data_IF_779115011527
#
_entry.id   IF_779115011527
#
_cell.length_a   1.000
_cell.length_b   1.000
_cell.length_c   1.000
_cell.angle_alpha   90.00
_cell.angle_beta   90.00
_cell.angle_gamma   90.00
#
_symmetry.space_group_name_H-M   'P 1'
#
loop_
_entity.id
_entity.type
_entity.pdbx_description
1 polymer ?
#
# COMPACT_ATOMS: atom_id res chain seq x y z
N UNK A 1 -0.14 28.81 -39.89
CA UNK A 1 -0.78 28.80 -38.42
C UNK A 1 -2.09 27.94 -39.18
N UNK A 2 -2.41 26.61 -38.56
CA UNK A 2 -3.94 26.34 -38.41
C UNK A 2 -3.85 25.75 -37.36
N UNK A 3 -5.27 26.39 -36.54
CA UNK A 3 -5.93 26.46 -35.36
C UNK A 3 -6.07 24.91 -34.61
N UNK A 4 -5.20 24.55 -33.47
CA UNK A 4 -5.67 23.49 -32.78
C UNK A 4 -7.49 22.92 -32.50
N UNK A 5 -7.90 22.74 -32.20
CA UNK A 5 -9.22 22.60 -31.93
C UNK A 5 -8.93 21.96 -29.86
N UNK A 6 -9.76 22.75 -29.56
CA UNK A 6 -9.71 22.22 -28.37
C UNK A 6 -11.05 21.14 -27.87
N UNK A 7 -10.62 20.28 -27.87
CA UNK A 7 -10.88 19.15 -27.18
C UNK A 7 -10.65 18.28 -26.06
N UNK A 8 -12.50 19.16 -25.05
CA UNK A 8 -12.39 19.14 -23.82
C UNK A 8 -13.10 17.35 -23.62
N UNK A 9 -12.35 16.93 -22.49
CA UNK A 9 -13.47 16.30 -21.77
C UNK A 9 -13.11 14.20 -22.29
N UNK A 10 -12.57 13.68 -21.19
CA UNK A 10 -13.37 12.31 -20.77
C UNK A 10 -12.90 11.28 -21.46
N UNK A 11 -11.77 10.59 -21.55
CA UNK A 11 -11.25 9.61 -22.14
C UNK A 11 -9.91 9.00 -22.56
N UNK A 12 -8.94 9.51 -21.40
CA UNK A 12 -7.47 10.00 -21.81
C UNK A 12 -6.31 9.27 -21.61
N UNK A 13 -6.45 8.13 -21.20
CA UNK A 13 -5.43 6.79 -21.16
C UNK A 13 -4.80 6.38 -22.54
N UNK A 14 -6.06 5.74 -23.31
CA UNK A 14 -6.05 5.16 -24.60
C UNK A 14 -4.90 6.03 -25.93
N UNK A 15 -5.94 7.33 -25.81
CA UNK A 15 -5.49 8.65 -26.42
C UNK A 15 -3.92 9.04 -26.88
N UNK A 16 -3.50 9.44 -25.58
CA UNK A 16 -2.19 9.49 -25.10
C UNK A 16 -1.10 8.68 -25.69
N UNK A 17 -1.16 7.13 -25.90
CA UNK A 17 -0.50 6.81 -26.58
C UNK A 17 -0.67 6.59 -28.75
N UNK A 18 -2.05 6.74 -28.75
CA UNK A 18 -2.35 6.55 -30.24
C UNK A 18 -1.55 8.56 -30.44
N UNK A 19 -1.98 9.60 -29.91
CA UNK A 19 -1.51 10.90 -30.11
C UNK A 19 0.07 10.44 -30.60
N UNK A 20 0.66 10.19 -29.47
CA UNK A 20 2.34 9.91 -29.49
C UNK A 20 2.67 9.28 -31.21
N UNK A 21 2.23 7.83 -31.37
CA UNK A 21 2.16 7.13 -32.86
C UNK A 21 1.64 8.28 -33.60
N UNK A 22 0.88 9.13 -34.20
CA UNK A 22 -0.09 10.02 -34.79
C UNK A 22 1.35 11.18 -34.68
N UNK A 23 2.13 12.12 -33.94
CA UNK A 23 3.11 12.87 -33.56
C UNK A 23 4.30 12.27 -34.22
N UNK A 24 4.59 11.13 -33.98
CA UNK A 24 5.93 10.44 -35.23
C UNK A 24 5.71 10.47 -36.55
N UNK A 25 4.37 9.62 -36.83
CA UNK A 25 4.24 10.16 -37.97
C UNK A 25 4.05 11.56 -38.75
N UNK A 26 3.70 12.51 -38.10
CA UNK A 26 4.17 14.23 -38.08
C UNK A 26 5.31 14.51 -38.44
N UNK A 27 6.56 14.28 -37.36
CA UNK A 27 7.63 14.66 -37.18
C UNK A 27 7.62 15.27 -35.90
N UNK A 28 6.46 15.90 -35.12
CA UNK A 28 6.16 16.37 -34.27
C UNK A 28 6.05 16.03 -32.91
N UNK A 29 6.86 14.81 -32.51
CA UNK A 29 6.81 13.87 -31.30
C UNK A 29 7.97 14.97 -30.09
N UNK A 30 8.68 15.60 -30.54
CA UNK A 30 9.51 15.76 -29.41
C UNK A 30 8.34 17.05 -28.93
N UNK A 31 7.51 17.77 -29.22
CA UNK A 31 6.47 18.65 -29.05
C UNK A 31 5.45 18.06 -27.85
N UNK A 32 4.97 17.14 -28.50
CA UNK A 32 4.04 16.10 -28.18
C UNK A 32 4.52 15.82 -26.97
N UNK A 33 5.59 14.99 -27.03
CA UNK A 33 6.04 14.11 -25.57
C UNK A 33 6.20 14.92 -24.38
N UNK A 34 6.64 16.74 -24.88
CA UNK A 34 6.94 17.06 -24.12
C UNK A 34 5.38 18.30 -23.14
N UNK A 35 4.36 18.03 -24.12
CA UNK A 35 3.34 18.08 -23.57
C UNK A 35 2.24 17.08 -22.80
N UNK A 36 2.70 16.27 -23.36
CA UNK A 36 2.26 14.96 -22.39
C UNK A 36 2.75 14.38 -21.38
N UNK A 37 4.24 15.08 -20.82
CA UNK A 37 4.82 14.23 -19.68
C UNK A 37 4.19 14.53 -18.13
N UNK A 38 3.32 15.56 -18.06
CA UNK A 38 1.97 15.78 -17.06
C UNK A 38 0.87 14.86 -17.51
N UNK A 39 0.64 14.85 -18.85
CA UNK A 39 -0.44 14.06 -18.68
C UNK A 39 -0.70 12.34 -18.72
N UNK A 40 0.50 12.27 -18.70
CA UNK A 40 1.05 10.25 -18.63
C UNK A 40 0.54 10.01 -16.89
N UNK A 41 0.32 11.41 -16.08
CA UNK A 41 0.57 11.28 -15.19
C UNK A 41 -0.78 11.61 -14.44
N UNK A 42 -2.29 11.11 -14.27
CA UNK A 42 -3.41 11.03 -13.67
C UNK A 42 -2.91 9.67 -12.70
N UNK A 43 -2.71 9.97 -11.55
CA UNK A 43 -2.88 9.00 -10.33
C UNK A 43 -4.48 8.65 -10.25
N UNK A 44 -5.15 7.23 -10.82
CA UNK A 44 -6.79 7.29 -10.60
C UNK A 44 -6.98 7.22 -9.55
N UNK A 45 -8.28 8.25 -9.25
CA UNK A 45 -8.64 7.93 -7.68
C UNK A 45 -9.05 6.10 -6.99
N UNK A 46 -8.93 5.12 -8.24
CA UNK A 46 -8.95 4.22 -8.00
C UNK A 46 -8.28 3.16 -7.22
N UNK A 47 -7.22 3.57 -8.04
CA UNK A 47 -5.43 3.33 -7.84
C UNK A 47 -4.57 3.66 -6.43
N UNK A 48 -5.04 5.24 -6.46
CA UNK A 48 -4.61 5.79 -5.15
C UNK A 48 -5.92 4.93 -3.49
N UNK A 49 -7.04 4.44 -4.02
CA UNK A 49 -7.42 3.83 -3.44
C UNK A 49 -6.98 2.58 -2.90
N UNK A 50 -6.77 1.86 -3.98
CA UNK A 50 -6.19 0.51 -3.62
C UNK A 50 -4.48 0.34 -3.20
N UNK A 51 -3.86 1.19 -3.62
CA UNK A 51 -2.52 1.91 -2.82
C UNK A 51 -2.45 2.11 -1.10
N UNK A 52 -3.40 2.69 -0.89
CA UNK A 52 -3.90 2.70 0.20
C UNK A 52 -4.14 2.22 1.14
N UNK A 53 -5.19 1.18 0.94
CA UNK A 53 -6.28 -0.02 1.38
C UNK A 53 -4.73 -1.07 1.29
N UNK A 54 -4.40 -1.46 0.23
CA UNK A 54 -2.83 -2.55 0.69
C UNK A 54 -1.72 -2.24 1.56
N UNK A 55 -1.79 -0.81 1.89
CA UNK A 55 -0.35 0.22 3.02
C UNK A 55 -1.60 0.30 4.05
N UNK A 56 -2.40 -0.20 4.32
CA UNK A 56 -3.30 -0.43 5.62
C UNK A 56 -3.12 -2.37 5.70
N UNK A 57 -3.12 -2.55 4.81
CA UNK A 57 -3.48 -4.26 4.93
C UNK A 57 -1.51 -4.60 5.36
N UNK A 58 -1.15 -3.88 4.63
CA UNK A 58 0.79 -4.42 4.62
C UNK A 58 0.94 -3.89 5.99
N UNK A 59 0.57 -2.77 6.74
CA UNK A 59 1.25 -2.56 7.92
C UNK A 59 0.22 -3.40 9.19
N UNK A 60 -0.77 -3.45 9.12
CA UNK A 60 -1.06 -4.73 9.81
C UNK A 60 -0.56 -6.10 10.30
N UNK A 61 -0.94 -6.64 8.91
CA UNK A 61 0.34 -7.88 8.36
C UNK A 61 1.68 -7.86 9.11
N UNK A 62 2.63 -7.05 8.89
CA UNK A 62 4.12 -6.31 9.07
C UNK A 62 3.77 -6.20 10.81
N UNK A 63 2.68 -6.30 11.27
CA UNK A 63 2.79 -5.46 13.03
C UNK A 63 2.54 -7.15 13.37
N UNK A 64 1.50 -7.86 12.90
CA UNK A 64 1.06 -9.03 13.37
C UNK A 64 2.47 -10.09 13.54
N UNK A 65 3.01 -10.18 12.06
CA UNK A 65 4.42 -10.62 12.00
C UNK A 65 5.70 -10.51 12.91
N UNK A 66 6.03 -8.99 13.11
CA UNK A 66 6.68 -8.58 14.60
C UNK A 66 7.02 -8.83 15.66
N UNK A 67 5.11 -8.79 16.03
CA UNK A 67 4.96 -9.91 17.37
C UNK A 67 5.35 -11.05 17.31
N UNK A 68 4.82 -11.98 16.39
CA UNK A 68 5.10 -13.34 16.33
C UNK A 68 6.73 -13.19 16.40
N UNK A 69 7.57 -12.78 15.60
CA UNK A 69 9.15 -12.96 15.56
C UNK A 69 9.77 -12.41 16.79
N UNK A 70 9.29 -11.45 17.85
CA UNK A 70 9.77 -10.92 19.04
C UNK A 70 9.19 -12.13 19.98
N UNK A 71 8.13 -12.76 19.81
CA UNK A 71 7.75 -13.62 20.86
C UNK A 71 8.31 -15.28 20.78
N UNK A 72 8.76 -15.53 18.94
CA UNK A 72 9.77 -16.63 19.33
C UNK A 72 10.80 -16.09 19.51
N UNK A 73 11.54 -15.00 19.32
CA UNK A 73 12.65 -14.90 19.50
C UNK A 73 12.87 -14.71 21.57
N UNK A 74 12.23 -14.27 22.12
CA UNK A 74 12.11 -14.12 23.25
C UNK A 74 11.58 -15.75 24.22
N UNK A 75 10.56 -16.32 23.49
CA UNK A 75 10.41 -17.02 24.43
C UNK A 75 9.90 -18.70 23.54
N UNK A 76 10.50 -18.77 22.12
CA UNK A 76 11.03 -19.90 21.49
C UNK A 76 9.73 -20.63 20.99
N UNK A 77 8.99 -21.35 21.75
CA UNK A 77 7.72 -22.20 21.51
C UNK A 77 6.89 -20.62 21.20
N UNK A 78 5.60 -20.11 20.42
CA UNK A 78 4.70 -19.74 20.90
C UNK A 78 3.53 -20.43 20.71
N UNK A 79 2.55 -20.41 21.35
CA UNK A 79 1.00 -21.38 21.20
C UNK A 79 0.86 -21.14 19.80
N UNK A 80 -0.48 -21.86 19.20
CA UNK A 80 -1.14 -21.84 18.18
C UNK A 80 -1.99 -20.91 18.32
N UNK A 81 -2.84 -21.08 19.23
CA UNK A 81 -4.04 -20.07 19.66
C UNK A 81 -3.69 -18.94 19.57
N UNK A 82 -2.48 -18.50 20.09
CA UNK A 82 -1.58 -17.22 20.13
C UNK A 82 -1.55 -16.48 18.93
N UNK A 83 -0.82 -17.36 18.07
CA UNK A 83 -0.61 -16.99 16.39
C UNK A 83 -2.08 -16.69 16.06
N UNK A 84 -3.03 -17.50 15.96
CA UNK A 84 -4.20 -17.38 15.11
C UNK A 84 -5.02 -16.23 15.96
N UNK A 85 -5.17 -15.44 17.59
CA UNK A 85 -5.20 -14.70 17.64
C UNK A 85 -5.03 -13.16 17.54
N UNK A 86 -3.56 -13.50 17.20
CA UNK A 86 -2.78 -12.62 16.73
C UNK A 86 -2.92 -12.09 15.04
N UNK A 87 -3.14 -12.78 14.22
CA UNK A 87 -3.55 -13.33 12.32
C UNK A 87 -5.03 -12.57 12.38
N UNK A 88 -5.98 -12.96 13.67
CA UNK A 88 -7.33 -12.36 13.45
C UNK A 88 -7.35 -10.67 13.62
N UNK A 89 -6.38 -10.58 14.59
CA UNK A 89 -6.56 -8.81 14.74
C UNK A 89 -6.82 -8.23 13.77
N UNK A 90 -6.96 -7.32 13.36
CA UNK A 90 -6.87 -6.02 11.90
C UNK A 90 -6.79 -5.01 12.60
N UNK A 91 -6.38 -4.72 14.19
CA UNK A 91 -6.55 -3.23 14.40
C UNK A 91 -4.99 -3.29 14.84
N UNK A 92 -4.23 -2.69 14.15
CA UNK A 92 -2.78 -2.10 13.51
C UNK A 92 -2.31 -1.53 15.37
N UNK A 93 -3.11 -0.75 15.76
CA UNK A 93 -3.16 -0.20 17.00
C UNK A 93 -2.56 -0.92 18.14
N UNK A 94 -3.56 -1.95 18.26
CA UNK A 94 -3.57 -3.19 19.15
C UNK A 94 -2.31 -4.47 19.31
N UNK A 95 -2.29 -4.24 17.69
CA UNK A 95 -1.03 -5.35 17.62
C UNK A 95 0.30 -4.15 18.08
N UNK A 96 0.36 -2.66 17.69
CA UNK A 96 1.32 -2.32 18.19
C UNK A 96 1.93 -2.32 19.83
N UNK A 97 0.15 -1.92 20.48
CA UNK A 97 -0.02 -2.45 21.91
C UNK A 97 1.11 -3.75 22.64
N UNK A 98 0.62 -4.56 21.58
CA UNK A 98 0.90 -5.99 22.43
C UNK A 98 2.63 -6.35 22.01
N UNK A 99 2.66 -5.56 20.74
CA UNK A 99 4.34 -5.57 20.36
C UNK A 99 5.03 -4.82 21.86
N UNK A 100 4.58 -4.18 22.24
CA UNK A 100 5.10 -2.97 23.66
C UNK A 100 4.83 -3.87 24.34
N UNK A 101 4.19 -4.90 24.53
CA UNK A 101 3.34 -5.45 25.85
C UNK A 101 4.79 -6.78 25.66
N UNK A 102 4.59 -7.34 24.67
CA UNK A 102 5.42 -8.65 24.29
C UNK A 102 6.99 -8.25 24.97
N UNK A 103 7.73 -7.32 24.04
CA UNK A 103 9.05 -6.55 24.72
C UNK A 103 9.14 -6.53 26.37
N UNK A 104 8.20 -5.94 26.91
CA UNK A 104 8.81 -5.66 28.41
C UNK A 104 7.95 -7.24 29.32
N UNK A 105 7.29 -8.28 28.77
CA UNK A 105 6.34 -9.28 29.67
C UNK A 105 7.78 -10.52 29.48
N UNK A 106 8.39 -10.55 30.96
CA UNK A 106 9.38 -11.60 31.19
C UNK A 106 8.80 -13.17 30.90
N UNK A 107 7.57 -13.33 30.73
CA UNK A 107 6.86 -15.10 30.43
C UNK A 107 5.66 -15.05 29.55
N UNK A 108 5.50 -15.95 28.71
CA UNK A 108 4.81 -15.76 28.03
C UNK A 108 2.82 -15.59 28.64
N UNK A 109 3.02 -15.94 29.68
CA UNK A 109 1.83 -15.85 30.81
C UNK A 109 1.53 -14.87 30.85
N UNK A 110 2.56 -13.30 31.56
CA UNK A 110 2.55 -12.28 31.59
C UNK A 110 2.10 -11.81 30.35
N UNK A 111 2.28 -11.87 29.31
CA UNK A 111 1.80 -11.57 27.92
C UNK A 111 0.54 -11.81 27.51
N UNK A 112 0.47 -13.30 27.69
CA UNK A 112 -1.06 -13.68 27.90
C UNK A 112 -2.27 -12.82 28.44
N UNK A 113 -2.15 -12.31 30.08
CA UNK A 113 -2.58 -11.49 30.95
C UNK A 113 -2.75 -10.49 30.54
N UNK A 114 -1.54 -9.77 29.57
CA UNK A 114 -1.29 -8.33 29.11
C UNK A 114 -2.48 -8.46 28.22
N UNK A 115 -2.95 -9.35 27.31
CA UNK A 115 -3.80 -9.16 25.97
C UNK A 115 -5.14 -9.38 26.18
N UNK A 116 -4.94 -10.44 27.10
CA UNK A 116 -6.46 -11.10 27.27
C UNK A 116 -7.22 -10.29 28.85
N UNK A 117 -6.98 -9.00 29.16
CA UNK A 117 -7.54 -8.05 30.18
C UNK A 117 -8.10 -7.10 29.50
#
# INVERSE_FOLDING_TARGET
>A
MPAICAARGAGTCELGGLALVFAEASGCRAEWELGLKGWNVRESMVVNGWKAEGRAEGRTEGRAEALLAVLEEKFGSVPQDLVDTVRATTDADKLRQWVGAAVRAETLEAFRAAIGG
#
